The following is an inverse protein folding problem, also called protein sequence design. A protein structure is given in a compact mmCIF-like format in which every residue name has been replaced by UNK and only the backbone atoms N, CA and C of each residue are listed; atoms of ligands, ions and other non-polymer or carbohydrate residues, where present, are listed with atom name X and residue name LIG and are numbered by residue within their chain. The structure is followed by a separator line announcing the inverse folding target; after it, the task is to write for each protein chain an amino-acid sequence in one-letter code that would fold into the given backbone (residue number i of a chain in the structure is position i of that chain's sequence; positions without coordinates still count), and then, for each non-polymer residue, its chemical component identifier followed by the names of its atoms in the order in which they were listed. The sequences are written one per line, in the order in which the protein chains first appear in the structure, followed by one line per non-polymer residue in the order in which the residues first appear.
data_IF_704671659862
#
_entry.id   IF_704671659862
#
_cell.length_a   1.000
_cell.length_b   1.000
_cell.length_c   1.000
_cell.angle_alpha   90.00
_cell.angle_beta   90.00
_cell.angle_gamma   90.00
#
_symmetry.space_group_name_H-M   'P 1'
#
loop_
_entity.id
_entity.type
_entity.pdbx_description
1 polymer ?
#
# COMPACT_ATOMS: atom_id res chain seq x y z
N UNK A 1 -15.10 -25.09 -27.53
CA UNK A 1 -16.58 -24.79 -27.86
C UNK A 1 -17.05 -23.11 -27.68
N UNK A 2 -16.41 -22.43 -27.33
CA UNK A 2 -16.40 -21.41 -27.32
C UNK A 2 -16.37 -20.42 -28.82
N UNK A 3 -15.40 -20.65 -29.48
CA UNK A 3 -15.58 -20.47 -30.71
C UNK A 3 -15.87 -20.87 -31.48
N UNK A 4 -16.62 -22.33 -31.35
CA UNK A 4 -18.07 -22.24 -32.24
C UNK A 4 -19.35 -21.84 -32.04
N UNK A 5 -19.49 -21.35 -30.90
CA UNK A 5 -20.43 -20.42 -30.34
C UNK A 5 -20.68 -18.95 -31.16
N UNK A 6 -18.91 -18.58 -31.20
CA UNK A 6 -19.29 -16.85 -31.93
C UNK A 6 -18.77 -17.31 -33.10
N UNK A 7 -18.68 -18.06 -33.78
CA UNK A 7 -18.46 -18.66 -35.48
C UNK A 7 -20.21 -18.66 -35.78
N UNK A 8 -20.85 -19.41 -35.07
CA UNK A 8 -22.32 -19.43 -35.32
C UNK A 8 -22.94 -17.72 -35.26
N UNK A 9 -22.97 -17.31 -34.25
CA UNK A 9 -23.37 -15.88 -33.91
C UNK A 9 -22.91 -14.72 -35.02
N UNK A 10 -21.77 -14.87 -35.53
CA UNK A 10 -21.35 -14.23 -36.93
C UNK A 10 -21.68 -15.00 -38.15
N UNK A 11 -21.86 -16.56 -38.17
CA UNK A 11 -23.09 -16.59 -39.35
C UNK A 11 -24.32 -16.02 -39.68
N UNK A 12 -24.93 -15.89 -38.03
CA UNK A 12 -26.41 -15.02 -38.26
C UNK A 12 -26.70 -13.86 -38.11
N UNK A 13 -25.37 -13.14 -38.30
CA UNK A 13 -25.22 -11.37 -38.06
C UNK A 13 -24.67 -11.50 -39.66
N UNK A 14 -24.40 -12.14 -40.66
CA UNK A 14 -23.74 -12.31 -42.12
C UNK A 14 -24.28 -13.80 -42.42
N UNK A 15 -25.02 -14.00 -43.11
CA UNK A 15 -25.02 -15.46 -43.87
C UNK A 15 -24.64 -15.70 -44.85
N UNK A 16 -23.94 -14.39 -45.83
CA UNK A 16 -22.83 -14.86 -46.38
C UNK A 16 -21.95 -15.69 -46.00
N UNK A 17 -21.25 -15.84 -45.54
CA UNK A 17 -19.68 -15.71 -44.48
C UNK A 17 -19.44 -17.72 -44.90
N UNK A 18 -18.58 -17.58 -45.45
CA UNK A 18 -18.24 -18.94 -45.35
C UNK A 18 -16.88 -19.84 -45.30
N UNK A 19 -16.57 -20.49 -44.54
CA UNK A 19 -15.32 -21.56 -44.82
C UNK A 19 -14.40 -19.96 -43.74
N UNK A 20 -13.03 -20.07 -44.18
CA UNK A 20 -11.89 -19.38 -43.24
C UNK A 20 -12.65 -17.70 -43.12
N UNK A 21 -13.58 -17.10 -44.28
CA UNK A 21 -14.15 -15.95 -43.87
C UNK A 21 -14.50 -16.07 -42.24
N UNK A 22 -15.79 -17.30 -42.61
CA UNK A 22 -16.73 -17.40 -40.94
C UNK A 22 -15.71 -17.57 -40.00
N UNK A 23 -14.64 -18.48 -40.19
CA UNK A 23 -13.92 -18.72 -39.08
C UNK A 23 -13.03 -17.41 -38.32
N UNK A 24 -12.75 -16.26 -39.45
CA UNK A 24 -12.47 -14.94 -39.09
C UNK A 24 -13.14 -14.20 -38.01
N UNK A 25 -14.81 -13.95 -38.36
CA UNK A 25 -15.33 -13.58 -38.36
C UNK A 25 -15.81 -13.68 -36.24
N UNK A 26 -15.39 -14.95 -36.43
CA UNK A 26 -15.38 -16.08 -35.10
C UNK A 26 -14.71 -15.78 -34.42
N UNK A 27 -13.56 -15.47 -34.76
CA UNK A 27 -12.05 -15.23 -33.68
C UNK A 27 -12.01 -13.69 -33.68
N UNK A 28 -12.52 -12.80 -34.43
CA UNK A 28 -12.96 -11.72 -34.59
C UNK A 28 -13.95 -11.32 -33.31
N UNK A 29 -14.84 -12.21 -32.68
CA UNK A 29 -16.13 -11.63 -32.05
C UNK A 29 -15.91 -12.32 -30.79
N UNK A 30 -14.81 -13.37 -30.55
CA UNK A 30 -14.29 -14.02 -29.68
C UNK A 30 -13.49 -12.70 -29.09
N UNK A 31 -12.27 -12.60 -29.63
CA UNK A 31 -11.58 -11.16 -29.53
C UNK A 31 -11.98 -10.06 -28.66
N UNK A 32 -13.29 -9.50 -29.26
CA UNK A 32 -13.70 -8.16 -28.71
C UNK A 32 -14.57 -8.83 -27.78
N UNK A 33 -14.96 -9.95 -27.14
CA UNK A 33 -15.69 -10.37 -26.16
C UNK A 33 -14.65 -10.36 -24.71
N UNK A 34 -13.55 -11.10 -25.01
CA UNK A 34 -12.69 -10.72 -24.04
C UNK A 34 -11.76 -9.34 -23.75
N UNK A 35 -11.54 -8.36 -24.80
CA UNK A 35 -11.50 -6.95 -24.27
C UNK A 35 -12.39 -6.43 -24.05
N UNK A 36 -13.59 -6.81 -24.15
CA UNK A 36 -14.58 -6.00 -23.39
C UNK A 36 -14.89 -6.20 -21.66
N UNK A 37 -14.63 -7.79 -21.59
CA UNK A 37 -14.41 -8.06 -20.46
C UNK A 37 -13.28 -7.81 -19.21
N UNK A 38 -11.84 -7.35 -20.48
CA UNK A 38 -10.74 -6.91 -19.88
C UNK A 38 -11.48 -5.84 -18.94
N UNK A 39 -11.54 -4.95 -20.03
CA UNK A 39 -11.77 -3.65 -20.01
C UNK A 39 -12.97 -3.06 -18.58
N UNK A 40 -13.99 -4.14 -18.84
CA UNK A 40 -14.95 -4.36 -17.22
C UNK A 40 -14.12 -4.22 -16.39
N UNK A 41 -13.52 -5.76 -15.97
CA UNK A 41 -12.86 -5.66 -14.84
C UNK A 41 -11.65 -4.56 -14.53
N UNK A 42 -11.20 -3.89 -15.04
CA UNK A 42 -10.23 -2.89 -15.49
C UNK A 42 -10.62 -1.75 -14.67
N UNK A 43 -11.64 -1.77 -15.37
CA UNK A 43 -12.72 -0.70 -14.31
C UNK A 43 -13.03 -1.03 -12.82
N UNK A 44 -13.86 -1.76 -12.83
CA UNK A 44 -14.03 -2.18 -11.16
C UNK A 44 -12.91 -2.36 -10.28
N UNK A 45 -11.34 -2.76 -10.62
CA UNK A 45 -10.50 -3.02 -10.17
C UNK A 45 -9.76 -1.87 -9.52
N UNK A 46 -10.09 -0.74 -10.90
CA UNK A 46 -9.68 0.65 -10.28
C UNK A 46 -10.74 1.58 -9.44
N UNK A 47 -11.84 1.05 -9.17
CA UNK A 47 -13.27 1.82 -8.09
C UNK A 47 -12.78 0.90 -6.73
N UNK A 48 -12.40 0.27 -7.06
CA UNK A 48 -12.43 -1.73 -5.69
C UNK A 48 -10.66 -0.78 -5.16
N UNK A 49 -9.62 -0.26 -5.92
CA UNK A 49 -8.68 0.70 -5.45
C UNK A 49 -8.63 2.61 -4.65
N UNK A 50 -8.92 2.98 -5.43
CA UNK A 50 -9.93 4.08 -4.98
C UNK A 50 -10.77 4.25 -3.99
N UNK A 51 -11.65 2.88 -3.26
CA UNK A 51 -12.17 3.27 -2.25
C UNK A 51 -11.44 2.48 -0.87
N UNK A 52 -10.24 1.91 -1.33
CA UNK A 52 -9.36 1.73 -0.37
C UNK A 52 -8.61 2.49 -0.25
N UNK A 53 -8.21 4.01 -0.98
CA UNK A 53 -7.33 4.75 -0.63
C UNK A 53 -6.49 4.51 -1.52
N UNK A 54 -5.96 3.23 -2.48
CA UNK A 54 -4.55 3.54 -3.00
C UNK A 54 -4.52 4.15 -3.82
N UNK A 55 -3.16 4.71 -3.62
CA UNK A 55 -2.63 6.10 -4.72
C UNK A 55 -2.69 6.00 -6.06
N UNK A 56 -3.03 7.38 -6.58
CA UNK A 56 -3.40 7.11 -8.39
C UNK A 56 -2.50 6.16 -9.27
N UNK A 57 -1.12 6.52 -8.85
CA UNK A 57 0.09 5.79 -10.03
C UNK A 57 0.02 4.23 -9.66
N UNK A 58 0.10 4.11 -8.75
CA UNK A 58 -0.15 2.84 -7.98
C UNK A 58 -1.45 1.96 -8.50
N UNK A 59 -2.42 2.91 -8.91
CA UNK A 59 -3.87 2.51 -9.37
C UNK A 59 -3.76 2.22 -10.74
N UNK A 60 -3.47 3.08 -11.38
CA UNK A 60 -2.42 3.22 -13.16
C UNK A 60 -1.70 1.82 -13.14
N UNK A 61 -0.47 1.62 -12.30
CA UNK A 61 0.63 0.46 -12.84
C UNK A 61 -0.32 -0.72 -12.70
N UNK A 62 -1.20 -1.04 -11.63
CA UNK A 62 -1.93 -2.62 -11.05
C UNK A 62 -2.54 -2.73 -12.64
N UNK A 63 -3.66 -1.54 -12.74
CA UNK A 63 -4.63 -2.04 -14.11
C UNK A 63 -3.78 -1.64 -15.29
N UNK A 64 -2.51 -1.50 -15.33
CA UNK A 64 -1.61 -1.11 -16.48
C UNK A 64 -1.24 -2.77 -17.38
N UNK A 65 -2.04 -3.77 -16.84
CA UNK A 65 -1.06 -4.97 -17.09
C UNK A 65 -1.12 -5.53 -18.32
N UNK A 66 -0.11 -5.90 -19.18
CA UNK A 66 -0.03 -6.22 -20.35
C UNK A 66 1.02 -7.56 -20.45
N UNK A 67 0.71 -8.32 -21.44
CA UNK A 67 1.01 -9.55 -21.89
C UNK A 67 0.30 -10.87 -21.63
N UNK A 68 0.23 -11.44 -22.05
CA UNK A 68 -0.40 -12.96 -22.08
C UNK A 68 -1.67 -12.97 -22.70
N UNK A 69 -3.05 -13.45 -22.01
CA UNK A 69 -4.29 -13.74 -22.36
C UNK A 69 -4.81 -12.83 -21.57
N UNK A 70 -6.10 -12.40 -21.95
CA UNK A 70 -6.86 -11.62 -21.28
C UNK A 70 -7.05 -12.26 -19.77
N UNK A 71 -7.51 -13.59 -19.49
CA UNK A 71 -7.90 -14.46 -18.48
C UNK A 71 -6.19 -14.28 -17.44
N UNK A 72 -5.30 -14.13 -18.21
CA UNK A 72 -4.05 -14.09 -16.80
C UNK A 72 -3.79 -12.61 -16.76
N UNK A 73 -4.07 -11.61 -17.55
CA UNK A 73 -4.16 -10.30 -17.10
C UNK A 73 -5.06 -10.25 -16.12
N UNK A 74 -6.56 -10.65 -16.28
CA UNK A 74 -7.40 -10.06 -15.45
C UNK A 74 -6.98 -11.23 -14.02
N UNK A 75 -6.32 -11.90 -13.80
CA UNK A 75 -5.60 -12.82 -12.80
C UNK A 75 -4.87 -12.26 -12.19
N UNK A 76 -3.73 -11.48 -12.82
CA UNK A 76 -2.59 -10.75 -12.55
C UNK A 76 -2.90 -9.62 -11.43
N UNK A 77 -4.12 -8.62 -12.33
CA UNK A 77 -4.66 -7.33 -11.85
C UNK A 77 -5.45 -8.04 -10.52
N UNK A 78 -5.90 -8.52 -10.48
CA UNK A 78 -7.16 -9.17 -8.95
C UNK A 78 -5.90 -9.30 -8.40
N UNK A 79 -4.74 -10.09 -7.88
CA UNK A 79 -3.69 -10.46 -7.41
C UNK A 79 -2.96 -9.22 -6.51
N UNK A 80 -2.88 -8.63 -7.79
CA UNK A 80 -2.13 -6.80 -7.67
C UNK A 80 -2.61 -6.10 -6.31
N UNK A 81 -4.20 -5.80 -6.70
CA UNK A 81 -5.03 -5.27 -6.40
C UNK A 81 -5.27 -5.55 -5.15
N UNK A 82 -5.34 -6.87 -4.75
CA UNK A 82 -5.14 -7.42 -3.26
C UNK A 82 -4.71 -7.36 -2.52
N UNK A 83 -3.21 -7.01 -3.29
CA UNK A 83 -1.89 -7.06 -2.21
C UNK A 83 -1.97 -5.78 -2.15
N UNK A 84 -2.40 -4.77 -2.92
CA UNK A 84 -2.03 -3.48 -2.56
C UNK A 84 -3.34 -3.11 -1.99
N UNK A 85 -4.94 -3.19 -2.01
CA UNK A 85 -5.93 -2.91 -0.67
C UNK A 85 -5.91 -3.52 0.52
N UNK A 86 -4.94 -4.82 0.81
CA UNK A 86 -4.51 -5.43 2.20
C UNK A 86 -3.91 -4.46 2.59
N UNK A 87 -2.44 -4.39 1.77
CA UNK A 87 -1.49 -3.52 2.12
C UNK A 87 -1.96 -2.07 2.89
N UNK A 88 -2.78 -1.23 2.13
CA UNK A 88 -3.43 0.03 2.53
C UNK A 88 -3.97 0.17 3.32
N UNK A 89 -5.17 -1.46 3.95
CA UNK A 89 -5.81 -1.29 5.29
C UNK A 89 -4.23 -1.48 6.18
N UNK A 90 -3.73 -2.56 6.39
CA UNK A 90 -2.63 -2.57 6.95
C UNK A 90 -1.90 -0.93 7.37
N UNK A 91 -1.94 -0.41 6.81
CA UNK A 91 -1.08 0.94 6.89
C UNK A 91 -1.68 2.04 7.53
N UNK A 92 -3.05 1.42 6.86
CA UNK A 92 -4.26 3.02 7.85
C UNK A 92 -4.39 2.37 9.20
N UNK A 93 -4.65 1.33 9.59
CA UNK A 93 -4.33 0.42 10.65
C UNK A 93 -3.34 0.89 11.62
N UNK A 94 -1.91 0.95 11.06
CA UNK A 94 -0.51 1.27 11.79
C UNK A 94 -0.72 3.19 12.21
N UNK A 95 -0.84 3.42 11.43
CA UNK A 95 -1.14 4.91 11.31
C UNK A 95 -1.92 5.81 12.42
N UNK A 96 -3.16 4.89 12.47
CA UNK A 96 -3.95 4.90 13.68
C UNK A 96 -3.62 4.67 14.85
N UNK A 97 -2.99 3.91 15.19
CA UNK A 97 -2.38 3.10 16.23
C UNK A 97 -1.27 4.18 16.49
N UNK A 98 -0.24 4.44 16.14
CA UNK A 98 1.19 5.13 16.07
C UNK A 98 -0.07 6.69 16.33
N UNK A 99 -0.40 6.75 15.88
CA UNK A 99 -1.33 8.48 15.77
C UNK A 99 -1.72 7.86 17.41
N UNK A 100 -2.42 7.15 18.28
CA UNK A 100 -3.29 7.44 19.15
C UNK A 100 -1.90 7.29 20.60
N UNK A 101 -0.70 6.16 19.74
CA UNK A 101 0.19 5.90 20.63
C UNK A 101 1.10 7.01 21.16
N UNK A 102 1.16 8.12 20.37
CA UNK A 102 2.49 8.83 20.33
C UNK A 102 1.42 10.37 21.18
N UNK A 103 0.14 10.26 20.73
CA UNK A 103 -0.91 11.81 21.54
C UNK A 103 -1.38 11.39 23.07
N UNK A 104 -1.26 9.93 23.44
CA UNK A 104 -1.05 9.59 24.56
C UNK A 104 0.33 10.06 25.61
N UNK A 105 1.67 10.55 24.77
CA UNK A 105 2.88 10.63 25.45
C UNK A 105 2.68 12.29 25.14
N UNK A 106 1.69 12.91 24.96
CA UNK A 106 1.62 14.89 24.92
C UNK A 106 2.29 15.41 23.51
N UNK A 107 1.74 14.58 22.50
CA UNK A 107 2.26 14.85 21.17
C UNK A 107 1.02 15.61 20.32
N UNK A 108 1.09 16.47 19.46
CA UNK A 108 -0.41 16.72 19.04
C UNK A 108 0.32 16.23 17.34
N UNK A 109 -0.91 15.83 16.41
CA UNK A 109 -0.76 15.13 15.02
C UNK A 109 -1.17 16.57 14.38
N UNK A 110 -0.62 17.51 13.39
CA UNK A 110 -1.19 17.87 12.56
C UNK A 110 -2.31 17.35 11.35
N UNK A 111 -2.86 17.57 10.50
CA UNK A 111 -3.31 17.05 9.21
C UNK A 111 -2.91 17.25 8.14
N UNK A 112 -2.26 18.38 8.00
CA UNK A 112 -1.09 19.18 7.03
C UNK A 112 0.19 18.42 7.03
N UNK A 113 0.43 17.81 8.56
CA UNK A 113 2.05 16.96 8.75
C UNK A 113 1.45 15.81 8.72
N UNK A 114 0.82 15.12 7.27
CA UNK A 114 0.16 14.24 7.43
C UNK A 114 1.04 14.07 5.93
N UNK A 115 1.72 13.06 4.84
CA UNK A 115 1.86 13.44 3.76
C UNK A 115 2.64 11.83 3.19
N UNK A 116 1.64 11.65 1.62
CA UNK A 116 2.20 10.64 1.16
C UNK A 116 3.32 10.92 0.16
N UNK A 117 4.48 10.09 0.52
CA UNK A 117 5.73 10.33 -0.29
C UNK A 117 5.31 9.21 -1.31
N UNK A 118 4.72 9.82 -3.04
CA UNK A 118 4.73 8.95 -3.71
C UNK A 118 6.25 8.03 -4.34
N UNK A 119 6.96 8.53 -4.34
CA UNK A 119 8.53 7.92 -4.92
C UNK A 119 8.61 6.59 -4.31
N UNK A 120 7.90 6.61 -3.05
CA UNK A 120 8.63 5.18 -1.95
C UNK A 120 7.28 4.64 -1.06
N UNK A 121 6.07 4.69 -2.04
CA UNK A 121 5.03 4.51 -1.35
C UNK A 121 4.82 4.70 0.24
N UNK A 122 5.17 5.35 0.93
CA UNK A 122 4.95 5.95 1.85
C UNK A 122 4.18 6.54 2.88
N UNK A 123 3.68 6.60 3.83
CA UNK A 123 3.31 7.76 4.70
C UNK A 123 3.78 8.62 5.58
N UNK A 124 4.47 9.47 5.93
CA UNK A 124 5.18 10.39 6.58
C UNK A 124 3.96 11.04 7.77
N UNK A 125 4.07 10.86 8.91
CA UNK A 125 3.32 11.73 9.74
C UNK A 125 4.54 12.41 10.98
N UNK A 126 4.00 13.84 11.18
CA UNK A 126 4.96 14.43 11.96
C UNK A 126 4.08 14.93 12.81
N UNK A 127 4.83 14.96 14.30
CA UNK A 127 4.06 14.92 15.75
C UNK A 127 4.85 16.29 16.39
N UNK A 128 4.55 16.97 17.40
CA UNK A 128 5.17 17.84 17.89
C UNK A 128 4.34 17.92 19.38
N UNK A 129 5.16 18.21 20.33
CA UNK A 129 4.82 18.85 21.67
C UNK A 129 5.43 20.41 21.63
N UNK A 130 4.19 20.70 22.23
CA UNK A 130 4.24 22.28 22.29
C UNK A 130 5.51 22.92 23.33
N UNK A 131 6.46 21.65 23.80
CA UNK A 131 7.64 22.05 24.04
C UNK A 131 8.95 22.15 23.32
N UNK A 132 8.37 21.61 22.04
CA UNK A 132 9.44 22.00 20.86
C UNK A 132 9.94 20.15 20.23
N UNK A 133 9.69 19.45 21.15
CA UNK A 133 10.02 18.18 20.67
C UNK A 133 9.52 17.49 19.64
N UNK A 134 9.98 17.04 18.43
CA UNK A 134 9.26 16.59 17.52
C UNK A 134 9.74 14.77 17.39
N UNK A 135 8.37 13.82 16.94
CA UNK A 135 8.46 12.53 15.85
C UNK A 135 8.43 12.97 14.69
N UNK A 136 8.77 12.04 14.21
CA UNK A 136 8.62 11.61 13.01
C UNK A 136 7.96 10.18 12.36
N UNK A 137 7.61 9.82 11.63
CA UNK A 137 6.63 8.26 11.39
C UNK A 137 6.97 8.12 10.03
N UNK A 138 7.43 6.87 9.64
CA UNK A 138 7.29 6.57 8.07
C UNK A 138 6.65 5.07 8.07
N UNK A 139 5.26 4.92 7.64
CA UNK A 139 4.52 4.08 7.46
C UNK A 139 4.79 3.72 6.30
N UNK A 140 4.84 2.41 6.21
CA UNK A 140 4.64 1.43 4.69
C UNK A 140 3.84 0.41 4.64
N UNK A 141 3.43 0.09 3.25
CA UNK A 141 2.31 -0.73 3.25
C UNK A 141 2.38 -1.77 3.84
N UNK A 142 3.40 -2.40 4.11
CA UNK A 142 3.54 -3.86 4.68
C UNK A 142 3.26 -4.07 5.84
N UNK A 143 3.16 -2.36 6.58
CA UNK A 143 2.60 -2.03 8.37
C UNK A 143 4.30 -2.02 8.96
N UNK A 144 5.37 -2.13 8.05
CA UNK A 144 6.47 -1.67 9.04
C UNK A 144 6.75 -0.12 8.87
N UNK A 145 7.01 0.71 9.97
CA UNK A 145 7.30 1.99 10.40
C UNK A 145 8.64 2.12 10.58
N UNK A 146 9.56 3.14 10.42
CA UNK A 146 10.44 4.14 11.25
C UNK A 146 9.82 5.07 12.08
N UNK A 147 10.84 5.12 12.69
CA UNK A 147 10.45 6.68 13.33
C UNK A 147 11.88 6.89 13.61
N UNK A 148 11.75 8.69 14.36
CA UNK A 148 12.65 9.41 14.18
C UNK A 148 11.99 10.80 15.53
N UNK A 149 12.84 10.62 16.27
CA UNK A 149 12.63 11.81 17.65
C UNK A 149 13.20 13.03 17.72
N UNK A 150 13.13 13.95 17.70
CA UNK A 150 14.15 15.55 17.69
C UNK A 150 13.86 16.29 18.53
N UNK A 151 14.79 17.14 18.73
CA UNK A 151 14.91 17.94 19.98
C UNK A 151 14.64 17.71 21.23
N UNK A 152 15.44 16.73 21.59
CA UNK A 152 15.96 16.13 23.10
C UNK A 152 17.33 16.48 23.12
N UNK A 153 17.59 16.79 24.80
CA UNK A 153 18.79 16.78 25.11
C UNK A 153 19.44 15.74 25.72
N UNK A 154 20.88 15.01 24.63
CA UNK A 154 21.13 13.60 25.48
C UNK A 154 20.15 12.43 24.44
N UNK A 155 20.18 11.76 26.24
CA UNK A 155 19.50 10.31 25.70
C UNK A 155 18.04 10.39 26.59
N UNK A 156 17.38 11.96 26.27
CA UNK A 156 16.02 12.45 27.09
C UNK A 156 14.63 11.67 25.91
N UNK A 157 14.99 11.80 24.75
CA UNK A 157 14.07 10.98 24.00
C UNK A 157 13.43 9.53 24.67
N UNK A 158 13.95 8.97 25.28
CA UNK A 158 14.20 7.25 25.77
C UNK A 158 12.78 7.57 26.77
N UNK A 159 12.55 8.53 27.12
CA UNK A 159 11.31 8.84 28.14
C UNK A 159 10.10 8.53 27.27
N UNK A 160 10.21 9.06 26.24
CA UNK A 160 9.35 8.96 25.32
C UNK A 160 9.01 7.51 24.26
N UNK A 161 10.19 7.11 24.00
CA UNK A 161 10.19 6.03 23.53
C UNK A 161 9.77 4.98 24.00
N UNK A 162 10.26 4.75 25.49
CA UNK A 162 10.40 3.55 26.09
C UNK A 162 9.12 3.37 25.77
N UNK A 163 8.04 4.26 26.73
CA UNK A 163 6.81 4.14 26.86
C UNK A 163 5.81 4.11 25.97
N UNK A 164 6.08 4.89 24.61
CA UNK A 164 5.80 4.48 23.14
C UNK A 164 5.42 3.12 22.69
N UNK A 165 6.92 2.55 22.84
CA UNK A 165 6.98 1.53 22.72
C UNK A 165 6.17 -0.06 23.53
N UNK A 166 6.38 0.29 24.35
CA UNK A 166 5.46 -0.38 25.51
C UNK A 166 3.72 -0.47 25.04
N UNK A 167 3.56 0.92 25.14
CA UNK A 167 1.62 1.11 24.56
C UNK A 167 1.39 0.37 23.43
N UNK A 168 2.60 0.21 22.31
CA UNK A 168 2.52 -0.26 20.83
C UNK A 168 2.05 -1.69 21.55
N UNK A 169 2.89 -2.63 22.07
CA UNK A 169 2.94 -3.87 22.43
C UNK A 169 1.88 -4.16 23.08
N UNK A 170 1.67 -3.83 24.60
CA UNK A 170 1.11 -3.93 25.80
C UNK A 170 -0.61 -3.67 25.24
N UNK A 171 -0.90 -2.16 24.62
CA UNK A 171 -2.39 -1.70 24.50
C UNK A 171 -2.61 -2.07 23.15
N UNK A 172 -1.69 -2.10 22.24
CA UNK A 172 -2.16 -2.09 20.54
C UNK A 172 -2.07 -3.19 20.14
N UNK A 173 -1.53 -4.82 21.02
CA UNK A 173 -1.01 -5.95 20.51
C UNK A 173 0.01 -5.86 18.88
N UNK A 174 0.78 -4.74 19.37
CA UNK A 174 1.28 -4.40 17.96
C UNK A 174 3.14 -5.62 18.08
N UNK A 175 3.29 -6.79 17.27
CA UNK A 175 4.19 -7.50 18.17
C UNK A 175 5.56 -6.83 16.99
N UNK A 176 6.42 -6.13 18.13
CA UNK A 176 7.41 -5.46 17.61
C UNK A 176 8.81 -6.17 17.15
N UNK A 177 8.37 -6.93 16.19
CA UNK A 177 9.51 -8.25 15.86
C UNK A 177 11.30 -7.88 15.67
N UNK A 178 11.65 -6.73 15.20
CA UNK A 178 13.01 -6.14 15.03
C UNK A 178 12.84 -4.75 15.68
N UNK A 179 13.91 -4.45 16.35
CA UNK A 179 14.38 -2.83 16.75
C UNK A 179 15.89 -2.46 16.61
N UNK A 180 16.16 -1.93 15.41
CA UNK A 180 17.49 -1.06 15.03
C UNK A 180 17.69 0.06 15.35
N UNK A 181 18.36 0.73 16.57
CA UNK A 181 18.67 1.88 16.87
C UNK A 181 20.01 2.26 16.48
N UNK A 182 19.24 3.87 15.63
CA UNK A 182 20.81 4.34 15.13
C UNK A 182 21.10 5.85 15.97
N UNK A 183 22.06 5.21 16.99
CA UNK A 183 22.36 6.80 17.51
C UNK A 183 23.14 7.02 17.07
N UNK A 184 23.04 9.01 16.69
CA UNK A 184 24.05 9.31 16.66
C UNK A 184 24.99 10.76 17.14
N UNK A 185 24.32 11.20 18.34
CA UNK A 185 25.09 12.11 19.00
C UNK A 185 24.37 12.40 20.46
N UNK A 186 24.70 11.17 21.57
CA UNK A 186 23.96 11.14 22.96
C UNK A 186 24.35 12.05 23.38
N UNK A 187 25.33 12.88 23.70
CA UNK A 187 25.70 14.42 24.59
C UNK A 187 25.35 15.75 23.73
N UNK A 188 24.40 15.62 22.33
CA UNK A 188 23.81 16.94 22.62
C UNK A 188 22.68 16.58 21.95
N UNK A 189 21.85 17.79 21.10
CA UNK A 189 20.64 17.96 21.26
C UNK A 189 19.86 16.79 20.01
N UNK A 190 19.22 15.71 20.07
CA UNK A 190 19.29 14.81 19.35
C UNK A 190 18.75 15.00 17.94
N UNK A 191 19.86 14.32 17.08
CA UNK A 191 19.66 14.53 15.57
C UNK A 191 18.92 13.28 14.80
N UNK A 192 18.59 12.37 15.58
CA UNK A 192 18.43 11.01 15.17
C UNK A 192 17.84 10.81 13.73
N UNK A 193 18.39 10.57 12.75
CA UNK A 193 18.09 9.80 11.35
C UNK A 193 17.99 8.30 11.67
N UNK A 194 16.50 8.14 11.40
CA UNK A 194 16.10 6.91 11.05
C UNK A 194 16.22 5.74 12.19
N UNK A 195 15.55 5.59 13.03
CA UNK A 195 15.06 4.14 13.34
C UNK A 195 14.04 3.09 12.64
N UNK A 196 15.16 2.41 11.98
CA UNK A 196 13.70 0.86 11.72
C UNK A 196 13.73 0.24 12.00
N UNK A 197 12.22 -0.05 12.82
CA UNK A 197 11.93 -1.22 13.05
C UNK A 197 11.44 -2.51 12.68
N UNK A 198 13.03 -3.29 12.64
CA UNK A 198 12.88 -4.63 11.91
C UNK A 198 13.30 -5.69 13.15
N UNK A 199 12.56 -6.71 13.75
CA UNK A 199 12.68 -7.06 15.24
C UNK A 199 13.29 -8.46 14.77
N UNK A 200 14.70 -8.82 15.34
CA UNK A 200 15.38 -10.11 15.64
C UNK A 200 16.33 -9.24 17.21
N UNK A 201 16.07 -9.35 17.95
CA UNK A 201 16.98 -9.03 19.70
C UNK A 201 17.25 -10.84 19.30
N UNK A 202 18.65 -10.34 18.36
CA UNK A 202 19.75 -11.48 18.45
C UNK A 202 20.34 -10.62 20.04
N UNK A 203 19.65 -11.56 21.03
CA UNK A 203 20.77 -12.16 22.20
C UNK A 203 22.00 -12.31 21.96
N UNK A 204 23.41 -11.69 22.29
CA UNK A 204 24.17 -12.18 22.59
C UNK A 204 23.98 -12.78 23.86
#
# INVERSE_FOLDING_TARGET
ETLRQFTYIAYLQNTSLRGEALLEAGRALVGKTYEARLEEERSRIREELKAARVEASTIEEVTKASGGTAKEQIAAMQEAATTEIVGEKVRQKSLKIIMQAIKARGFVVDKNNIKIKRDTNEVIMVAQKASGEKAEFRVFLDGKFIYDFRGYEGQACQKDIGPFMKDLEEVYGVHVTKQTEIWSNPDKISTMKYQAINTNKNKA
#
